data_IF_521328665939
#
_entry.id   IF_521328665939
#
_cell.length_a   1.000
_cell.length_b   1.000
_cell.length_c   1.000
_cell.angle_alpha   90.00
_cell.angle_beta   90.00
_cell.angle_gamma   90.00
#
_symmetry.space_group_name_H-M   'P 1'
#
loop_
_entity.id
_entity.type
_entity.pdbx_description
1 polymer ?
#
# COMPACT_ATOMS: atom_id res chain seq x y z
N UNK A 1 18.33 -9.49 1.46
CA UNK A 1 17.87 -8.97 1.01
C UNK A 1 16.89 -8.69 1.84
N UNK A 2 16.14 -7.31 2.30
CA UNK A 2 14.96 -7.27 3.21
C UNK A 2 14.00 -7.14 1.71
N UNK A 3 12.92 -7.79 1.52
CA UNK A 3 11.81 -7.31 0.79
C UNK A 3 10.51 -6.41 1.57
N UNK A 4 10.15 -5.34 1.18
CA UNK A 4 9.76 -4.18 1.30
C UNK A 4 8.46 -4.08 0.26
N UNK A 5 7.29 -4.51 1.10
CA UNK A 5 5.67 -4.54 -0.05
C UNK A 5 4.74 -2.92 0.19
N UNK A 6 4.54 -2.20 -0.56
CA UNK A 6 3.87 -0.99 -0.35
C UNK A 6 2.41 -1.04 -1.03
N UNK A 7 1.25 -0.85 -0.26
CA UNK A 7 0.34 -1.24 -0.50
C UNK A 7 -0.63 0.68 -0.14
N UNK A 8 -1.48 0.70 -0.90
CA UNK A 8 -2.09 2.23 -0.72
C UNK A 8 -1.81 3.63 -1.90
N UNK A 9 -1.01 3.58 -2.63
CA UNK A 9 -0.23 4.39 -3.30
C UNK A 9 -1.33 3.91 -4.51
N UNK A 10 -1.66 4.15 -5.74
CA UNK A 10 -2.13 4.11 -7.04
C UNK A 10 -1.23 3.89 -7.88
N UNK A 11 -0.60 4.56 -7.74
CA UNK A 11 0.67 4.69 -9.27
C UNK A 11 2.17 5.22 -8.45
N UNK A 12 3.13 5.41 -9.66
CA UNK A 12 4.51 6.02 -9.33
C UNK A 12 4.31 7.27 -9.84
N UNK A 13 4.82 8.26 -9.29
CA UNK A 13 5.45 9.50 -10.44
C UNK A 13 3.70 10.54 -10.66
N UNK A 14 2.72 9.55 -10.65
CA UNK A 14 1.34 10.60 -10.26
C UNK A 14 1.39 11.65 -9.58
N UNK A 15 0.57 12.68 -9.71
CA UNK A 15 0.10 13.87 -8.31
C UNK A 15 -0.55 13.43 -7.47
N UNK A 16 0.21 13.00 -6.10
CA UNK A 16 -0.47 12.40 -4.64
C UNK A 16 0.53 12.35 -3.80
N UNK A 17 0.21 12.85 -2.55
CA UNK A 17 1.42 12.53 -1.56
C UNK A 17 1.69 11.04 -1.45
N UNK A 18 1.40 9.71 -1.51
CA UNK A 18 1.41 9.02 -1.95
C UNK A 18 2.44 8.37 -2.93
N UNK A 19 1.98 8.55 -3.76
CA UNK A 19 2.30 8.45 -5.09
C UNK A 19 3.84 9.12 -5.80
N UNK A 20 3.43 10.03 -4.79
CA UNK A 20 5.39 11.32 -4.97
C UNK A 20 5.92 10.07 -4.05
N UNK A 21 5.79 9.79 -2.32
CA UNK A 21 6.46 8.89 -1.65
C UNK A 21 6.89 8.11 -2.05
N UNK A 22 6.36 6.84 -2.41
CA UNK A 22 6.99 5.89 -3.29
C UNK A 22 8.06 5.87 -4.69
N UNK A 23 7.53 7.21 -5.27
CA UNK A 23 8.66 7.23 -6.58
C UNK A 23 9.62 7.59 -5.88
N UNK A 24 9.88 8.61 -5.02
CA UNK A 24 11.05 8.85 -4.64
C UNK A 24 11.42 8.37 -3.22
N UNK A 25 11.31 7.29 -2.80
CA UNK A 25 11.77 6.38 -1.92
C UNK A 25 11.81 5.16 -2.86
N UNK A 26 11.47 4.46 -3.65
CA UNK A 26 12.45 3.73 -4.48
C UNK A 26 13.35 4.31 -5.59
N UNK A 27 13.55 5.81 -6.23
CA UNK A 27 14.61 6.57 -7.01
C UNK A 27 15.95 6.20 -5.57
N UNK A 28 15.48 7.00 -4.65
CA UNK A 28 16.82 7.05 -3.75
C UNK A 28 17.36 5.40 -3.71
N UNK A 29 16.24 4.31 -3.22
CA UNK A 29 17.12 3.13 -3.18
C UNK A 29 17.49 2.32 -4.36
N UNK A 30 16.85 3.00 -5.92
CA UNK A 30 17.21 1.99 -7.32
C UNK A 30 18.13 1.34 -6.73
N UNK A 31 19.63 2.02 -6.20
CA UNK A 31 20.98 1.05 -6.42
C UNK A 31 21.24 0.09 -5.40
N UNK A 32 20.39 -0.03 -4.44
CA UNK A 32 20.57 -0.50 -2.97
C UNK A 32 19.73 -2.08 -3.10
N UNK A 33 21.08 -2.60 -2.84
CA UNK A 33 20.96 -4.16 -3.41
C UNK A 33 20.18 -4.82 -2.18
N UNK A 34 20.32 -4.48 -1.04
CA UNK A 34 19.89 -4.89 0.40
C UNK A 34 18.44 -5.10 0.34
N UNK A 35 17.87 -3.87 -0.26
CA UNK A 35 16.23 -3.50 -0.39
C UNK A 35 15.76 -3.96 -1.52
N UNK A 36 14.66 -4.68 -1.54
CA UNK A 36 13.78 -5.09 -2.69
C UNK A 36 12.08 -4.52 -2.35
N UNK A 37 11.46 -4.08 -3.20
CA UNK A 37 10.37 -3.31 -3.66
C UNK A 37 9.53 -3.66 -4.00
N UNK A 38 8.13 -4.06 -3.61
CA UNK A 38 7.31 -4.21 -4.50
C UNK A 38 5.42 -3.92 -4.06
N UNK A 39 5.45 -2.97 -4.83
CA UNK A 39 4.77 -2.27 -5.08
C UNK A 39 3.07 -2.43 -5.79
N UNK A 40 2.16 -1.98 -4.85
CA UNK A 40 0.51 -2.21 -5.79
C UNK A 40 0.24 -0.89 -6.41
N UNK A 41 0.00 -1.26 -7.87
CA UNK A 41 -0.48 -0.12 -8.38
C UNK A 41 -1.86 -1.08 -9.15
N UNK A 42 -2.94 0.70 -9.11
CA UNK A 42 -4.05 0.42 -9.95
C UNK A 42 -3.72 0.10 -11.83
N UNK A 43 -4.71 -1.17 -12.36
CA UNK A 43 -4.46 -1.40 -13.36
C UNK A 43 -5.46 -0.30 -14.21
N UNK A 44 -6.72 0.41 -13.75
CA UNK A 44 -7.55 0.92 -14.29
C UNK A 44 -8.45 1.87 -13.42
N UNK A 45 -9.17 2.55 -13.67
CA UNK A 45 -10.31 3.75 -13.22
C UNK A 45 -9.22 5.00 -13.01
N UNK A 46 -9.50 6.02 -12.16
CA UNK A 46 -9.09 7.40 -11.75
C UNK A 46 -7.57 6.71 -10.95
N UNK A 47 -6.44 7.37 -11.46
CA UNK A 47 -5.26 7.06 -10.88
C UNK A 47 -4.42 5.94 -11.22
N UNK A 48 -4.86 5.42 -11.98
CA UNK A 48 -4.11 4.02 -12.21
C UNK A 48 -2.88 4.41 -13.25
N UNK A 49 -2.01 3.37 -13.03
CA UNK A 49 -0.75 3.19 -13.17
C UNK A 49 -0.51 3.04 -15.07
N UNK A 50 0.03 3.80 -15.57
CA UNK A 50 0.74 3.75 -16.83
C UNK A 50 2.11 3.70 -17.02
N UNK A 51 2.51 2.70 -16.59
CA UNK A 51 3.81 2.70 -16.89
C UNK A 51 4.40 2.94 -18.06
N UNK A 52 3.80 3.17 -19.52
CA UNK A 52 4.47 3.69 -20.35
C UNK A 52 4.84 4.83 -20.23
N UNK A 53 4.90 6.11 -19.66
CA UNK A 53 4.83 6.99 -19.06
C UNK A 53 6.12 7.24 -17.80
N UNK A 54 7.04 6.19 -17.53
CA UNK A 54 7.96 5.99 -16.99
C UNK A 54 9.25 5.18 -17.38
N UNK A 55 10.02 6.49 -17.60
CA UNK A 55 11.00 6.01 -18.40
C UNK A 55 12.38 5.16 -17.78
N UNK A 56 12.71 3.89 -18.12
CA UNK A 56 13.45 3.12 -18.25
C UNK A 56 12.58 2.17 -17.12
N UNK A 57 10.82 1.90 -17.51
CA UNK A 57 10.15 0.80 -17.40
C UNK A 57 10.29 -0.43 -17.90
N UNK A 58 10.33 -1.45 -17.30
CA UNK A 58 10.76 -3.00 -18.12
C UNK A 58 9.18 -3.91 -17.54
N UNK A 59 9.10 -3.54 -18.81
CA UNK A 59 7.36 -4.54 -18.66
C UNK A 59 7.43 -6.11 -18.98
N UNK A 60 7.26 -6.75 -17.53
CA UNK A 60 7.30 -8.08 -17.20
C UNK A 60 5.92 -8.89 -17.74
N UNK A 61 4.67 -8.14 -17.40
CA UNK A 61 3.36 -8.95 -18.42
C UNK A 61 2.65 -7.79 -18.15
N UNK A 62 1.58 -8.36 -18.95
CA UNK A 62 0.11 -7.24 -18.50
C UNK A 62 -0.05 -6.78 -17.22
N UNK A 63 0.14 -7.52 -16.14
CA UNK A 63 -0.18 -6.86 -14.82
C UNK A 63 1.47 -6.36 -14.21
N UNK A 64 2.20 -6.62 -14.44
CA UNK A 64 3.69 -6.54 -14.10
C UNK A 64 4.91 -5.90 -14.34
N UNK A 65 5.41 -4.95 -13.89
CA UNK A 65 6.58 -4.11 -14.47
C UNK A 65 7.54 -3.92 -13.60
N UNK A 66 8.76 -3.60 -13.60
CA UNK A 66 10.34 -3.18 -13.18
C UNK A 66 10.37 -1.66 -13.07
N UNK A 67 10.38 -0.98 -12.14
CA UNK A 67 11.05 0.52 -12.07
C UNK A 67 11.80 0.65 -11.07
N UNK A 68 12.80 1.21 -11.16
CA UNK A 68 13.44 1.79 -9.71
C UNK A 68 13.95 0.60 -9.14
N UNK A 69 14.30 -0.14 -10.21
CA UNK A 69 14.65 -2.08 -9.18
C UNK A 69 13.22 -2.65 -8.53
N UNK A 70 12.41 -1.79 -8.11
CA UNK A 70 11.04 -2.17 -7.39
C UNK A 70 10.43 -2.96 -8.61
N UNK A 71 9.32 -4.26 -8.07
CA UNK A 71 8.47 -5.23 -8.59
C UNK A 71 7.42 -4.05 -8.32
N UNK A 72 6.55 -3.97 -9.53
CA UNK A 72 5.47 -3.01 -9.44
C UNK A 72 4.41 -4.32 -9.84
N UNK A 73 3.21 -4.96 -9.61
CA UNK A 73 1.99 -5.25 -9.68
C UNK A 73 0.77 -4.55 -10.03
N UNK A 74 -0.17 -5.01 -10.75
CA UNK A 74 -1.06 -3.58 -11.30
C UNK A 74 -2.89 -4.78 -10.83
N UNK A 75 -3.41 -4.02 -9.64
CA UNK A 75 -4.74 -4.42 -9.40
C UNK A 75 -5.88 -3.78 -10.24
N UNK A 76 -6.81 -4.66 -10.66
CA UNK A 76 -8.09 -4.73 -11.41
C UNK A 76 -9.14 -3.98 -10.23
N UNK A 77 -9.87 -3.05 -10.39
CA UNK A 77 -10.82 -2.86 -9.51
C UNK A 77 -12.10 -2.44 -10.38
N UNK A 78 -12.98 -3.20 -9.25
CA UNK A 78 -14.41 -3.17 -10.25
C UNK A 78 -15.04 -1.86 -10.11
N UNK A 79 -16.11 -0.69 -10.49
CA UNK A 79 -16.98 0.34 -10.53
C UNK A 79 -17.70 0.23 -9.49
N UNK A 80 -17.22 0.31 -8.49
CA UNK A 80 -18.35 0.32 -6.89
C UNK A 80 -18.01 1.64 -6.21
N UNK A 81 -17.84 2.53 -6.87
CA UNK A 81 -17.67 3.89 -5.98
C UNK A 81 -16.43 3.76 -5.37
N UNK A 82 -16.77 4.21 -3.79
CA UNK A 82 -16.22 4.81 -2.84
C UNK A 82 -15.25 3.18 -2.24
N UNK A 83 -16.09 2.12 -2.18
CA UNK A 83 -15.69 0.75 -1.93
C UNK A 83 -14.57 0.56 -2.85
N UNK A 84 -14.17 1.19 -4.03
CA UNK A 84 -12.91 0.95 -4.67
C UNK A 84 -11.62 0.85 -4.16
N UNK A 85 -11.37 1.59 -2.77
CA UNK A 85 -10.10 1.82 -2.31
C UNK A 85 -10.03 0.83 -1.37
N UNK A 86 -11.40 0.45 -0.72
CA UNK A 86 -11.48 -0.82 0.29
C UNK A 86 -10.87 -2.16 -0.80
N UNK A 87 -11.41 -2.46 -1.66
CA UNK A 87 -11.24 -3.58 -2.15
C UNK A 87 -9.88 -3.22 -2.96
N UNK A 88 -9.35 -2.11 -3.65
CA UNK A 88 -7.75 -2.33 -3.73
C UNK A 88 -6.66 -2.72 -2.98
N UNK A 89 -6.88 -2.11 -1.73
CA UNK A 89 -6.21 -2.54 -0.88
C UNK A 89 -6.17 -4.08 -0.22
N UNK A 90 -7.50 -4.58 -0.45
CA UNK A 90 -7.55 -5.87 0.02
C UNK A 90 -7.34 -6.72 -0.96
N UNK A 91 -6.66 -6.68 -2.13
CA UNK A 91 -6.68 -7.45 -3.69
C UNK A 91 -5.26 -7.21 -3.77
N UNK A 92 -4.34 -5.85 -3.01
CA UNK A 92 -3.12 -5.85 -3.19
C UNK A 92 -2.43 -6.87 -1.63
N UNK A 93 -3.39 -6.38 -0.77
CA UNK A 93 -2.58 -7.66 0.49
C UNK A 93 -2.96 -9.09 -0.02
N UNK A 94 -3.80 -9.49 -0.28
CA UNK A 94 -4.14 -10.99 -1.21
C UNK A 94 -2.79 -10.82 -2.29
N UNK A 95 -2.48 -10.68 -2.92
CA UNK A 95 -1.46 -10.77 -3.68
C UNK A 95 -0.37 -10.68 -3.27
N UNK A 96 0.32 -9.95 -1.98
CA UNK A 96 1.73 -9.46 -1.62
C UNK A 96 1.61 -10.89 -0.53
N UNK A 97 0.28 -11.40 -0.03
CA UNK A 97 0.89 -12.70 1.06
C UNK A 97 0.76 -13.92 0.19
N UNK A 98 0.31 -14.26 -1.16
CA UNK A 98 0.26 -15.13 -2.30
C UNK A 98 2.36 -14.97 -2.74
N UNK A 99 2.48 -13.58 -3.07
CA UNK A 99 4.04 -13.50 -3.56
C UNK A 99 4.84 -14.40 -2.64
N UNK A 100 4.43 -13.45 -1.31
CA UNK A 100 5.59 -14.01 -0.26
C UNK A 100 5.80 -15.36 -0.06
N UNK A 101 4.74 -16.18 0.02
CA UNK A 101 4.47 -17.69 0.03
C UNK A 101 5.18 -18.33 -1.01
N UNK A 102 4.43 -17.61 -2.55
CA UNK A 102 5.33 -18.82 -3.74
C UNK A 102 6.88 -18.43 -3.91
N UNK A 103 7.16 -17.30 -3.51
CA UNK A 103 8.48 -17.09 -3.09
C UNK A 103 9.74 -17.22 -1.93
N UNK A 104 9.12 -17.96 -1.25
CA UNK A 104 9.45 -18.19 0.30
C UNK A 104 10.72 -17.03 0.51
N UNK A 105 9.50 -15.82 0.95
CA UNK A 105 10.08 -14.90 1.38
C UNK A 105 9.88 -14.49 2.91
N UNK A 106 11.43 -14.63 3.57
CA UNK A 106 11.75 -14.42 4.75
C UNK A 106 11.38 -13.25 5.30
N UNK A 107 10.89 -12.66 6.36
CA UNK A 107 10.93 -11.44 7.32
C UNK A 107 10.71 -10.31 6.48
N UNK A 108 9.14 -10.51 5.65
CA UNK A 108 8.72 -9.76 4.78
C UNK A 108 8.51 -8.00 5.34
N UNK A 109 8.70 -7.03 5.21
CA UNK A 109 7.56 -6.24 5.67
C UNK A 109 6.39 -5.51 4.67
N UNK A 110 5.54 -5.75 5.51
CA UNK A 110 3.91 -5.03 4.27
C UNK A 110 3.96 -3.68 5.21
N UNK A 111 4.00 -2.64 4.22
CA UNK A 111 3.85 -1.07 4.31
C UNK A 111 2.72 -0.56 3.45
N UNK A 112 1.74 -0.24 4.51
CA UNK A 112 0.29 0.27 3.97
C UNK A 112 0.09 1.50 4.48
N UNK A 113 -0.48 2.09 3.59
CA UNK A 113 -0.48 3.49 3.45
C UNK A 113 -1.85 4.20 3.69
N UNK A 114 -2.73 4.78 4.55
CA UNK A 114 -3.87 4.96 4.63
C UNK A 114 -4.89 4.25 5.29
N UNK A 115 -5.60 4.59 5.99
CA UNK A 115 -6.19 3.30 7.13
C UNK A 115 -7.70 2.92 6.61
N UNK A 116 -7.67 2.29 5.07
CA UNK A 116 -8.99 1.98 4.37
C UNK A 116 -9.25 0.60 5.05
N UNK A 117 -8.85 -0.37 5.57
CA UNK A 117 -9.37 -1.98 5.65
C UNK A 117 -9.71 -2.04 6.97
N UNK A 118 -9.44 -1.66 8.06
CA UNK A 118 -9.39 -1.46 9.38
C UNK A 118 -10.13 -3.14 10.35
N UNK A 119 -11.63 -3.05 9.57
CA UNK A 119 -12.60 -4.62 9.90
C UNK A 119 -11.30 -6.05 9.22
N UNK A 120 -10.57 -5.86 8.56
CA UNK A 120 -10.16 -6.71 7.25
C UNK A 120 -8.51 -7.32 8.06
N UNK A 121 -7.91 -5.78 9.10
CA UNK A 121 -6.62 -5.87 9.19
C UNK A 121 -5.98 -6.93 10.39
N UNK A 122 -7.15 -7.11 11.26
CA UNK A 122 -6.66 -8.18 12.14
C UNK A 122 -6.09 -9.86 11.21
N UNK A 123 -7.09 -10.12 10.30
CA UNK A 123 -6.39 -11.09 9.29
C UNK A 123 -5.32 -11.21 8.92
N UNK A 124 -5.15 -9.85 7.77
CA UNK A 124 -3.61 -10.12 7.34
C UNK A 124 -2.82 -9.63 8.31
N UNK A 125 -3.03 -8.86 9.05
CA UNK A 125 -1.68 -8.89 10.11
C UNK A 125 -1.39 -10.60 10.57
N UNK A 126 -2.52 -11.48 11.36
CA UNK A 126 -2.01 -12.68 11.56
C UNK A 126 -1.48 -13.18 10.27
N UNK A 127 -2.24 -13.36 9.01
CA UNK A 127 -1.08 -13.95 8.20
C UNK A 127 0.11 -14.07 7.87
N UNK A 128 0.69 -12.32 7.94
CA UNK A 128 1.68 -12.06 7.06
C UNK A 128 2.50 -12.40 8.54
N UNK A 129 2.51 -12.04 9.85
CA UNK A 129 3.26 -12.42 10.68
C UNK A 129 3.42 -14.20 10.94
N UNK A 130 2.12 -15.11 10.72
CA UNK A 130 2.45 -16.68 10.13
C UNK A 130 3.49 -17.07 9.54
N UNK A 131 4.28 -15.83 8.37
CA UNK A 131 4.85 -15.59 7.80
C UNK A 131 6.43 -14.99 7.50
N UNK A 132 6.39 -15.07 9.22
CA UNK A 132 7.28 -13.90 9.77
C UNK A 132 7.36 -12.79 9.28
N UNK A 133 6.95 -12.09 8.70
CA UNK A 133 6.58 -10.53 8.56
C UNK A 133 6.22 -9.63 9.48
N UNK A 134 6.24 -8.65 9.52
CA UNK A 134 5.74 -7.25 10.13
C UNK A 134 4.94 -6.27 9.45
N UNK A 135 3.92 -5.90 9.64
CA UNK A 135 3.20 -4.80 9.42
C UNK A 135 3.64 -3.53 9.77
N UNK A 136 3.77 -2.70 8.69
CA UNK A 136 3.99 -0.85 8.75
C UNK A 136 2.35 -0.31 8.46
N UNK A 137 2.13 0.89 9.12
CA UNK A 137 0.94 1.79 8.59
C UNK A 137 1.86 3.28 9.00
N UNK A 138 1.14 3.81 7.94
CA UNK A 138 0.99 5.34 7.66
C UNK A 138 -0.28 5.52 7.84
N UNK A 139 -0.79 6.23 8.90
CA UNK A 139 -2.47 6.34 9.53
C UNK A 139 -2.77 7.17 8.49
N UNK A 140 -2.10 8.21 7.77
CA UNK A 140 -2.49 9.06 6.70
C UNK A 140 -3.74 10.99 7.77
N UNK A 141 -3.42 10.40 9.00
CA UNK A 141 -4.51 11.30 9.60
C UNK A 141 -5.76 11.93 9.34
N UNK A 142 -6.45 11.84 9.98
CA UNK A 142 -7.70 12.65 10.56
C UNK A 142 -8.67 12.00 8.92
N UNK A 143 -9.28 11.54 8.15
CA UNK A 143 -9.56 11.10 7.02
C UNK A 143 -11.34 11.04 7.35
N UNK A 144 -11.32 10.55 8.94
CA UNK A 144 -12.87 10.91 9.55
C UNK A 144 -13.36 12.11 9.38
N UNK A 145 -12.43 13.35 9.58
CA UNK A 145 -12.28 14.73 9.86
C UNK A 145 -12.66 15.65 8.81
N UNK A 146 -12.68 15.03 7.54
CA UNK A 146 -13.10 15.49 6.55
C UNK A 146 -14.18 15.87 6.04
N UNK A 147 -14.57 16.99 5.68
CA UNK A 147 -15.99 17.59 5.65
C UNK A 147 -16.86 16.64 4.34
N UNK A 148 -16.05 16.09 3.42
CA UNK A 148 -16.75 15.11 2.27
C UNK A 148 -17.20 14.51 2.37
N UNK A 149 -17.47 13.86 3.65
CA UNK A 149 -17.81 12.61 4.21
C UNK A 149 -18.83 12.63 5.00
N UNK A 150 -19.94 11.68 4.56
CA UNK A 150 -21.47 11.72 5.50
C UNK A 150 -20.75 11.07 6.63
N UNK A 151 -21.72 11.65 8.06
CA UNK A 151 -21.55 11.19 9.47
C UNK A 151 -21.26 9.40 9.35
N UNK A 152 -21.92 8.52 9.07
CA UNK A 152 -21.48 6.69 8.90
C UNK A 152 -20.31 6.85 8.59
N UNK A 153 -19.88 7.28 7.47
CA UNK A 153 -18.95 7.04 6.55
C UNK A 153 -17.07 7.61 7.51
N UNK A 154 -17.46 8.79 8.11
CA UNK A 154 -16.66 9.43 9.01
C UNK A 154 -17.07 8.19 10.07
N UNK A 155 -17.82 7.31 10.92
CA UNK A 155 -17.63 6.40 11.74
C UNK A 155 -16.99 5.49 11.02
N UNK A 156 -16.76 5.01 10.02
CA UNK A 156 -16.35 3.91 9.49
C UNK A 156 -14.84 4.27 9.49
N UNK A 157 -14.56 5.00 9.01
CA UNK A 157 -12.87 5.97 9.15
C UNK A 157 -12.17 5.71 10.34
N UNK A 158 -13.16 6.47 11.20
CA UNK A 158 -12.54 6.38 12.50
C UNK A 158 -12.19 4.88 13.05
N UNK A 159 -12.83 4.10 13.22
CA UNK A 159 -13.03 2.38 13.93
C UNK A 159 -12.10 2.14 12.68
N UNK A 160 -12.16 2.27 11.56
CA UNK A 160 -10.96 1.60 10.64
C UNK A 160 -9.59 2.11 10.97
N UNK A 161 -9.24 3.27 11.51
CA UNK A 161 -8.18 3.71 11.69
C UNK A 161 -7.74 3.37 12.87
N UNK A 162 -8.38 3.13 14.50
CA UNK A 162 -7.99 2.31 15.77
C UNK A 162 -7.73 0.82 15.56
N UNK A 163 -8.66 0.35 14.75
CA UNK A 163 -8.32 -1.41 13.97
C UNK A 163 -6.92 -0.90 12.96
N UNK A 164 -6.45 -0.58 12.46
CA UNK A 164 -5.71 -0.43 12.16
C UNK A 164 -4.13 -0.34 12.07
N UNK A 165 -4.38 1.01 13.27
CA UNK A 165 -3.32 1.20 14.31
C UNK A 165 -3.07 0.07 15.24
N UNK A 166 -4.10 -0.48 16.00
CA UNK A 166 -4.31 -1.78 16.95
C UNK A 166 -3.29 -3.50 16.06
N UNK A 167 -3.66 -3.16 14.57
CA UNK A 167 -3.54 -4.67 14.03
C UNK A 167 -2.15 -3.80 13.18
N UNK A 168 -0.74 -3.15 13.78
CA UNK A 168 0.32 -3.03 13.14
C UNK A 168 1.49 -3.22 14.09
N UNK A 169 2.89 -3.02 13.44
CA UNK A 169 4.07 -3.45 14.55
C UNK A 169 4.51 -1.96 14.55
N UNK A 170 4.44 -1.15 13.52
CA UNK A 170 4.94 0.05 13.83
C UNK A 170 3.87 1.31 12.96
N UNK A 171 3.74 2.16 13.66
CA UNK A 171 3.00 3.59 12.56
C UNK A 171 4.13 4.21 12.37
N UNK A 172 3.81 5.13 11.04
CA UNK A 172 5.08 5.73 10.50
C UNK A 172 4.50 6.72 10.16
N UNK A 173 4.38 8.31 11.54
CA UNK A 173 3.52 9.30 10.80
C UNK A 173 4.84 10.26 9.99
N UNK A 174 3.88 10.96 9.25
CA UNK A 174 4.42 11.99 8.16
C UNK A 174 4.39 13.59 9.41
N UNK A 175 3.66 13.52 9.80
CA UNK A 175 4.56 14.41 10.82
C UNK A 175 4.24 14.47 12.49
N UNK A 176 4.93 15.32 13.31
CA UNK A 176 4.79 15.08 14.35
C UNK A 176 2.86 15.23 15.04
N UNK A 177 2.01 15.77 14.59
CA UNK A 177 0.59 16.08 14.91
C UNK A 177 0.11 14.74 14.78
N UNK A 178 0.36 14.24 13.59
CA UNK A 178 -0.27 12.64 13.67
C UNK A 178 0.28 11.43 14.83
N UNK A 179 1.59 12.14 14.71
CA UNK A 179 2.44 11.08 15.85
C UNK A 179 1.52 11.13 17.57
N UNK A 180 1.45 12.39 17.92
CA UNK A 180 0.72 12.97 18.74
C UNK A 180 -0.68 12.71 19.37
N UNK A 181 -1.24 12.34 17.81
CA UNK A 181 -2.86 11.81 17.97
C UNK A 181 -2.82 10.14 18.43
#
# INVERSE_FOLDING_TARGET
MQHVFLVGAKSLGAYGGYETFVYKLTEHHQDNKNIKYHIACKANGNGFMDETKLDGAKILSDSEFEFHNAHCFKITVPEIGAAQAIYYDIKSLDYCCEYIKNNNIKNPIVYIMACRIGPFMKRYYKKIHKMGGQVYLNPDGHEWMRAKWSAPVRKYWKESEKMMVKWSDLAICDSINIEKY
#
